data_IF_452688454171
#
_entry.id   IF_452688454171
#
_cell.length_a   1.000
_cell.length_b   1.000
_cell.length_c   1.000
_cell.angle_alpha   90.00
_cell.angle_beta   90.00
_cell.angle_gamma   90.00
#
_symmetry.space_group_name_H-M   'P 1'
#
loop_
_entity.id
_entity.type
_entity.pdbx_description
1 polymer ?
#
# COMPACT_ATOMS: atom_id res chain seq x y z
N UNK A 1 26.77 13.07 -10.18
CA UNK A 1 26.26 14.28 -10.36
C UNK A 1 25.15 15.12 -9.72
N UNK A 2 24.64 16.12 -9.10
CA UNK A 2 23.65 16.86 -8.71
C UNK A 2 22.30 16.45 -8.75
N UNK A 3 21.95 15.97 -9.83
CA UNK A 3 20.79 15.24 -10.38
C UNK A 3 20.40 13.96 -9.81
N UNK A 4 21.82 13.20 -9.78
CA UNK A 4 21.61 11.75 -9.73
C UNK A 4 21.30 11.48 -7.87
N UNK A 5 21.61 12.44 -7.58
CA UNK A 5 21.43 12.68 -5.82
C UNK A 5 19.61 13.03 -5.57
N UNK A 6 19.05 13.65 -6.64
CA UNK A 6 17.71 13.82 -6.82
C UNK A 6 16.81 12.53 -6.96
N UNK A 7 17.52 11.76 -7.88
CA UNK A 7 17.39 10.63 -8.76
C UNK A 7 17.45 9.61 -7.72
N UNK A 8 18.26 9.47 -6.92
CA UNK A 8 18.67 8.41 -5.52
C UNK A 8 17.53 8.72 -4.51
N UNK A 9 17.13 9.91 -4.23
CA UNK A 9 16.10 10.78 -3.26
C UNK A 9 14.99 9.96 -3.72
N UNK A 10 14.05 10.43 -4.70
CA UNK A 10 12.94 9.97 -5.44
C UNK A 10 12.76 8.66 -5.45
N UNK A 11 14.40 7.76 -5.91
CA UNK A 11 13.79 6.06 -5.97
C UNK A 11 13.72 5.66 -4.67
N UNK A 12 14.77 6.52 -3.48
CA UNK A 12 13.85 5.68 -2.03
C UNK A 12 12.96 5.97 -2.17
N UNK A 13 12.01 6.97 -1.77
CA UNK A 13 11.03 7.42 -1.24
C UNK A 13 9.85 6.48 -1.99
N UNK A 14 9.95 5.78 -2.65
CA UNK A 14 9.12 5.04 -3.14
C UNK A 14 7.93 4.74 -4.95
N UNK A 15 8.99 6.09 -5.33
CA UNK A 15 8.39 6.20 -7.12
C UNK A 15 8.58 4.78 -7.30
N UNK A 16 7.56 4.35 -7.62
CA UNK A 16 7.06 3.01 -8.59
C UNK A 16 7.63 2.89 -9.77
N UNK A 17 7.69 3.96 -10.65
CA UNK A 17 8.01 4.24 -11.77
C UNK A 17 9.45 4.89 -11.85
N UNK A 18 9.93 4.19 -13.10
CA UNK A 18 10.76 5.40 -13.48
C UNK A 18 10.43 6.91 -13.82
N UNK A 19 9.20 7.25 -14.28
CA UNK A 19 8.58 8.25 -14.78
C UNK A 19 8.71 9.48 -13.36
N UNK A 20 9.63 10.11 -13.62
CA UNK A 20 9.93 11.76 -12.75
C UNK A 20 11.42 11.38 -12.36
N UNK A 21 12.10 10.35 -12.84
CA UNK A 21 13.80 9.86 -12.94
C UNK A 21 14.14 9.69 -13.98
N UNK A 22 15.35 9.85 -14.20
CA UNK A 22 15.86 10.19 -15.76
C UNK A 22 16.32 8.58 -15.91
N UNK A 23 15.64 7.82 -15.99
CA UNK A 23 15.45 6.55 -16.34
C UNK A 23 14.68 5.71 -17.52
N UNK A 24 14.75 4.84 -18.37
CA UNK A 24 13.74 4.86 -19.02
C UNK A 24 13.65 3.24 -18.25
N UNK A 25 13.69 2.40 -17.27
CA UNK A 25 14.01 1.25 -16.71
C UNK A 25 14.11 1.98 -15.37
N UNK A 26 13.34 0.80 -14.21
CA UNK A 26 14.17 0.71 -12.74
C UNK A 26 15.57 -0.16 -13.01
N UNK A 27 15.96 -0.83 -13.82
CA UNK A 27 17.13 -1.32 -13.72
C UNK A 27 18.49 -0.25 -14.63
N UNK A 28 17.77 0.90 -14.55
CA UNK A 28 18.99 1.49 -15.35
C UNK A 28 19.63 2.26 -14.89
N UNK A 29 18.76 2.43 -13.65
CA UNK A 29 19.51 3.31 -12.14
C UNK A 29 20.47 1.86 -11.75
N UNK A 30 20.85 1.29 -11.78
CA UNK A 30 21.63 0.39 -11.31
C UNK A 30 23.39 0.78 -12.07
N UNK A 31 24.37 0.83 -11.45
CA UNK A 31 25.83 0.58 -12.19
C UNK A 31 26.25 -0.28 -12.74
N UNK A 32 25.69 -0.64 -14.42
CA UNK A 32 26.10 -1.61 -14.98
C UNK A 32 27.13 -1.78 -15.35
N UNK A 33 28.40 -0.89 -14.93
CA UNK A 33 29.97 -1.48 -15.11
C UNK A 33 30.47 -2.53 -14.05
N UNK A 34 29.15 -2.99 -13.01
CA UNK A 34 30.26 -3.91 -12.36
C UNK A 34 29.53 -4.66 -13.23
N UNK A 35 28.66 -5.67 -13.98
CA UNK A 35 28.22 -6.87 -14.47
C UNK A 35 29.96 -7.01 -15.41
N UNK A 36 30.21 -6.53 -15.58
CA UNK A 36 31.67 -6.92 -16.45
C UNK A 36 32.33 -7.52 -15.56
N UNK A 37 32.78 -7.44 -14.33
CA UNK A 37 33.60 -7.85 -13.31
C UNK A 37 33.23 -9.67 -13.25
N UNK A 38 32.24 -10.46 -13.83
CA UNK A 38 31.48 -11.84 -13.51
C UNK A 38 30.33 -11.71 -12.76
N UNK A 39 29.69 -10.73 -11.63
CA UNK A 39 28.91 -10.94 -10.79
C UNK A 39 27.15 -11.14 -11.67
N UNK A 40 26.69 -12.42 -11.17
CA UNK A 40 25.42 -12.59 -11.60
C UNK A 40 24.24 -11.40 -11.34
N UNK A 41 24.30 -10.65 -10.52
CA UNK A 41 23.68 -9.94 -9.69
C UNK A 41 24.00 -8.23 -9.99
N UNK A 42 23.33 -7.37 -9.86
CA UNK A 42 23.90 -6.15 -9.61
C UNK A 42 23.29 -5.41 -8.27
N UNK A 43 23.19 -4.42 -7.14
CA UNK A 43 22.44 -4.25 -6.37
C UNK A 43 22.88 -2.45 -6.17
N UNK A 44 22.03 -1.67 -6.42
CA UNK A 44 21.57 -0.32 -5.85
C UNK A 44 20.83 -0.34 -4.49
N UNK A 45 21.48 0.83 -3.22
CA UNK A 45 20.68 0.17 -1.96
C UNK A 45 20.91 2.07 -1.89
N UNK A 46 19.93 2.74 -1.42
CA UNK A 46 19.82 4.08 -1.22
C UNK A 46 19.04 4.04 0.11
N UNK A 47 19.57 4.58 1.51
CA UNK A 47 18.75 5.19 2.50
C UNK A 47 18.87 6.82 2.73
N UNK A 48 18.03 7.00 3.03
CA UNK A 48 17.18 8.67 3.22
C UNK A 48 17.09 8.12 4.84
N UNK A 49 17.97 9.46 5.73
CA UNK A 49 17.34 9.74 6.92
C UNK A 49 17.10 10.92 7.09
N UNK A 50 16.04 11.07 8.17
CA UNK A 50 14.77 12.45 8.04
C UNK A 50 14.93 12.52 9.53
N UNK A 51 15.83 13.71 10.24
CA UNK A 51 15.80 14.27 11.57
C UNK A 51 14.02 14.82 11.94
N UNK A 52 13.77 14.31 12.90
CA UNK A 52 12.15 14.36 13.15
C UNK A 52 11.79 14.51 14.69
N UNK A 53 13.28 14.51 15.21
CA UNK A 53 13.62 15.28 16.87
C UNK A 53 12.15 16.48 16.95
N UNK A 54 12.15 17.44 15.88
CA UNK A 54 11.06 18.69 15.98
C UNK A 54 9.50 18.45 15.99
N UNK A 55 9.27 17.05 15.56
CA UNK A 55 7.72 16.80 15.08
C UNK A 55 6.89 16.69 16.61
N UNK A 56 5.64 17.56 16.27
CA UNK A 56 5.05 17.34 17.47
C UNK A 56 4.25 16.62 17.90
N UNK A 57 4.28 15.44 16.46
CA UNK A 57 3.63 14.08 16.65
C UNK A 57 4.43 13.05 15.93
N UNK A 58 5.69 12.78 16.34
CA UNK A 58 6.11 10.84 15.42
C UNK A 58 5.21 9.78 15.34
N UNK A 59 5.64 9.54 14.54
CA UNK A 59 4.83 8.29 14.50
C UNK A 59 4.49 7.29 15.14
N UNK A 60 3.95 7.13 15.78
CA UNK A 60 3.92 6.10 16.90
C UNK A 60 4.86 4.68 16.28
N UNK A 61 5.42 3.77 17.22
CA UNK A 61 6.27 2.61 16.71
C UNK A 61 4.97 1.76 16.97
N UNK A 62 4.43 1.28 15.93
CA UNK A 62 3.34 -0.11 15.81
C UNK A 62 4.26 -1.29 17.12
N UNK A 63 4.39 -0.78 18.23
CA UNK A 63 5.15 -2.33 18.92
C UNK A 63 3.69 -3.31 19.16
N UNK A 64 4.97 -4.47 18.47
CA UNK A 64 4.06 -5.45 18.52
C UNK A 64 4.05 -5.97 20.38
N UNK A 65 2.47 -6.08 20.68
CA UNK A 65 1.76 -5.78 21.71
C UNK A 65 2.41 -7.26 22.60
N UNK A 66 3.61 -7.47 23.15
CA UNK A 66 4.04 -7.95 24.02
C UNK A 66 3.19 -8.14 25.04
N UNK A 67 2.11 -8.86 25.40
CA UNK A 67 0.85 -8.59 26.75
C UNK A 67 2.17 -8.67 28.19
N UNK A 68 2.26 -7.47 28.70
CA UNK A 68 2.73 -7.00 30.07
C UNK A 68 2.56 -6.17 30.68
N UNK A 69 1.50 -5.50 31.25
CA UNK A 69 1.00 -4.23 31.04
C UNK A 69 1.99 -3.49 31.87
N UNK A 70 3.02 -2.96 31.31
CA UNK A 70 3.69 -1.45 31.64
C UNK A 70 3.89 -0.65 30.49
N UNK A 71 3.15 0.32 30.68
CA UNK A 71 3.07 1.54 30.53
C UNK A 71 4.48 1.90 30.01
N UNK A 72 5.37 1.53 28.94
CA UNK A 72 6.40 1.94 28.37
C UNK A 72 6.22 3.11 27.59
N UNK A 73 6.56 4.09 28.10
CA UNK A 73 6.64 5.66 27.11
C UNK A 73 7.45 4.89 25.71
N UNK A 74 6.89 4.57 24.19
CA UNK A 74 7.97 4.46 23.03
C UNK A 74 8.85 5.54 23.15
N UNK A 75 9.89 4.99 22.67
CA UNK A 75 11.14 5.98 22.76
C UNK A 75 10.96 6.66 21.97
N UNK A 76 11.01 8.00 21.86
CA UNK A 76 10.30 9.53 20.82
C UNK A 76 11.42 8.99 19.84
N UNK A 77 11.74 8.49 18.32
CA UNK A 77 12.11 8.46 17.44
C UNK A 77 12.61 9.55 17.18
N UNK A 78 13.68 10.23 17.20
CA UNK A 78 14.70 10.77 17.32
C UNK A 78 14.94 11.05 15.24
N UNK A 79 15.14 9.80 14.96
CA UNK A 79 15.13 9.73 13.42
C UNK A 79 14.49 8.73 12.56
N UNK A 80 14.29 8.81 11.61
CA UNK A 80 13.31 7.83 11.09
C UNK A 80 14.21 7.82 9.43
N UNK A 81 14.24 6.52 8.90
CA UNK A 81 14.68 5.94 7.65
C UNK A 81 14.18 4.99 6.78
N UNK A 82 14.51 5.32 5.65
CA UNK A 82 13.73 4.55 4.72
C UNK A 82 14.62 4.33 3.52
N UNK A 83 14.83 2.50 3.54
CA UNK A 83 15.65 2.28 2.50
C UNK A 83 14.87 1.53 1.51
N UNK A 84 15.49 1.49 0.14
CA UNK A 84 14.90 0.86 -0.80
C UNK A 84 16.04 0.55 -1.21
N UNK A 85 16.09 -1.23 -1.88
CA UNK A 85 17.24 -2.26 -2.12
C UNK A 85 16.20 -2.77 -3.74
N UNK A 86 17.70 -1.93 -4.79
CA UNK A 86 16.98 -2.88 -6.49
C UNK A 86 18.16 -3.97 -6.66
N UNK A 87 18.13 -5.09 -6.52
CA UNK A 87 18.52 -6.13 -7.35
C UNK A 87 18.41 -6.25 -8.49
N UNK A 88 19.65 -6.21 -10.27
CA UNK A 88 19.30 -6.65 -11.30
C UNK A 88 19.89 -7.38 -11.57
N UNK A 89 19.01 -8.60 -12.02
CA UNK A 89 20.02 -10.14 -12.38
C UNK A 89 20.57 -9.96 -13.61
N UNK A 90 21.36 -10.93 -13.95
CA UNK A 90 22.16 -10.62 -15.55
C UNK A 90 20.84 -10.85 -16.99
N UNK A 91 19.34 -11.63 -16.02
CA UNK A 91 18.22 -11.86 -17.52
C UNK A 91 17.86 -10.47 -17.37
N UNK A 92 17.42 -9.03 -16.47
CA UNK A 92 16.81 -7.64 -16.72
C UNK A 92 15.83 -7.93 -15.37
N UNK A 93 15.55 -8.97 -15.39
CA UNK A 93 14.58 -8.97 -14.41
C UNK A 93 15.13 -8.66 -12.79
N UNK A 94 14.18 -7.71 -11.99
CA UNK A 94 14.88 -7.09 -11.03
C UNK A 94 13.73 -7.34 -9.95
N UNK A 95 13.88 -7.32 -8.57
CA UNK A 95 13.46 -7.00 -7.19
C UNK A 95 13.91 -5.94 -6.71
N UNK A 96 12.85 -5.57 -5.91
CA UNK A 96 12.72 -4.16 -5.51
C UNK A 96 12.29 -4.30 -3.61
N UNK A 97 13.13 -4.49 -2.95
CA UNK A 97 12.41 -4.36 -1.61
C UNK A 97 12.61 -2.55 -0.55
N UNK A 98 11.92 -2.48 0.17
CA UNK A 98 11.43 -1.73 1.17
C UNK A 98 12.17 -1.73 2.12
N UNK A 99 12.26 -1.26 2.84
CA UNK A 99 12.69 -1.09 4.48
C UNK A 99 12.54 -0.02 5.33
N UNK A 100 11.49 0.41 6.71
CA UNK A 100 11.48 1.28 7.65
C UNK A 100 12.41 1.19 8.40
N UNK A 101 13.16 1.84 9.16
CA UNK A 101 13.79 1.87 10.38
C UNK A 101 14.90 0.04 10.43
N UNK A 102 14.94 0.01 9.02
CA UNK A 102 15.39 -1.92 8.93
C UNK A 102 14.74 -2.80 8.82
N UNK A 103 13.49 -2.40 9.61
CA UNK A 103 12.09 -3.78 9.36
C UNK A 103 11.90 -3.26 7.65
N UNK A 104 11.06 -4.79 7.10
CA UNK A 104 11.15 -4.92 5.64
C UNK A 104 9.51 -4.11 5.87
N UNK A 105 9.08 -3.75 4.69
CA UNK A 105 8.02 -3.24 4.82
C UNK A 105 7.19 -3.43 2.90
N UNK A 106 6.22 -3.09 2.99
CA UNK A 106 5.08 -2.75 1.63
C UNK A 106 5.53 -1.72 1.22
N UNK A 107 5.73 -1.24 -0.15
CA UNK A 107 5.33 0.05 -0.93
C UNK A 107 4.09 0.38 -0.21
N UNK A 108 3.07 0.24 0.08
CA UNK A 108 1.56 0.59 0.66
C UNK A 108 2.11 1.02 2.52
N UNK A 109 2.47 0.21 2.98
CA UNK A 109 2.87 0.83 4.00
C UNK A 109 4.33 1.70 3.89
N UNK A 110 5.03 1.79 2.94
CA UNK A 110 5.78 3.12 3.18
C UNK A 110 4.96 3.74 3.11
N UNK A 111 4.24 4.52 1.71
CA UNK A 111 3.62 5.33 1.44
C UNK A 111 2.61 6.42 2.64
N UNK A 112 2.11 5.13 3.13
CA UNK A 112 1.07 5.17 4.16
C UNK A 112 2.15 6.57 5.57
N UNK A 113 3.06 5.88 6.16
CA UNK A 113 4.01 6.36 7.00
C UNK A 113 4.71 8.11 6.44
N UNK A 114 4.90 7.64 5.09
CA UNK A 114 5.27 9.17 4.38
C UNK A 114 4.32 10.25 4.26
N UNK A 115 3.29 9.50 3.96
CA UNK A 115 2.09 10.79 4.04
C UNK A 115 1.81 11.16 5.50
N UNK A 116 1.98 10.21 6.42
CA UNK A 116 1.93 10.88 8.30
C UNK A 116 2.93 12.15 8.12
N UNK A 117 4.09 11.76 7.87
CA UNK A 117 5.35 12.84 7.83
C UNK A 117 5.36 13.49 6.78
N UNK A 118 3.89 13.96 5.77
CA UNK A 118 4.15 14.71 4.46
C UNK A 118 4.85 14.88 3.61
N UNK A 119 5.51 14.21 3.54
CA UNK A 119 6.29 13.78 2.58
C UNK A 119 5.13 13.12 1.73
N UNK A 120 5.21 13.76 0.28
CA UNK A 120 4.82 13.29 -0.77
C UNK A 120 5.97 13.11 -2.26
N UNK A 121 6.31 11.77 -2.65
CA UNK A 121 7.19 11.90 -4.07
C UNK A 121 6.93 11.86 -4.95
N UNK A 122 5.51 11.71 -5.44
CA UNK A 122 4.94 12.10 -6.42
C UNK A 122 4.79 13.88 -6.60
N UNK A 123 4.65 14.43 -5.43
CA UNK A 123 4.14 15.67 -5.19
C UNK A 123 4.79 17.37 -5.11
N UNK A 124 4.89 17.49 -4.50
CA UNK A 124 5.21 19.15 -4.64
C UNK A 124 6.59 19.50 -4.00
N UNK A 125 6.83 18.24 -2.84
CA UNK A 125 7.64 18.34 -2.07
C UNK A 125 9.19 18.35 -2.78
N UNK A 126 9.00 17.85 -4.33
CA UNK A 126 10.59 17.93 -4.75
C UNK A 126 10.19 18.63 -5.96
N UNK A 127 10.91 19.63 -6.84
CA UNK A 127 11.16 20.68 -7.69
C UNK A 127 11.45 20.08 -8.71
N UNK A 128 11.44 19.07 -9.75
CA UNK A 128 12.09 19.20 -11.41
C UNK A 128 12.27 20.04 -12.16
N UNK A 129 13.25 19.81 -12.91
CA UNK A 129 13.27 20.51 -14.58
C UNK A 129 11.73 20.85 -14.83
N UNK A 130 10.92 21.65 -15.65
CA UNK A 130 9.88 21.51 -16.56
C UNK A 130 8.31 21.27 -15.11
N UNK A 131 8.31 21.36 -13.67
CA UNK A 131 7.52 21.14 -13.61
C UNK A 131 6.55 22.62 -12.96
N UNK A 132 7.12 24.10 -13.21
CA UNK A 132 6.87 25.15 -13.24
C UNK A 132 5.90 25.01 -14.67
N UNK A 133 6.67 25.04 -15.61
CA UNK A 133 5.42 24.78 -16.87
C UNK A 133 4.31 23.84 -16.53
N UNK A 134 4.22 22.60 -16.67
CA UNK A 134 3.60 21.54 -16.38
C UNK A 134 2.50 22.45 -15.23
N UNK A 135 3.07 23.02 -14.46
CA UNK A 135 1.73 23.49 -13.11
C UNK A 135 0.92 24.48 -14.13
N UNK A 136 1.62 25.36 -14.86
CA UNK A 136 0.93 26.49 -15.74
C UNK A 136 0.05 25.70 -16.50
N UNK A 137 0.46 24.77 -17.23
CA UNK A 137 -0.43 24.03 -18.24
C UNK A 137 -1.40 22.89 -17.89
N UNK A 138 -1.62 22.37 -16.54
CA UNK A 138 -2.11 21.69 -15.85
C UNK A 138 -3.22 22.30 -16.02
N UNK A 139 -4.81 21.01 -16.36
CA UNK A 139 -6.08 21.71 -16.31
C UNK A 139 -6.43 22.07 -14.75
N UNK A 140 -7.90 22.41 -14.55
CA UNK A 140 -8.31 22.93 -13.17
C UNK A 140 -9.12 21.85 -12.21
N UNK A 141 -8.96 20.31 -12.98
CA UNK A 141 -8.56 18.99 -11.92
C UNK A 141 -7.92 18.62 -11.63
N UNK A 142 -6.80 18.36 -12.18
CA UNK A 142 -5.49 18.53 -11.99
C UNK A 142 -4.79 18.92 -10.94
N UNK A 143 -4.92 20.29 -10.92
CA UNK A 143 -4.33 21.94 -10.14
C UNK A 143 -4.68 21.58 -8.73
N UNK A 144 -6.32 21.26 -8.92
CA UNK A 144 -7.18 20.89 -7.17
C UNK A 144 -6.70 19.60 -6.88
N UNK A 145 -6.77 18.61 -7.09
CA UNK A 145 -5.98 17.36 -6.76
C UNK A 145 -4.69 17.84 -5.91
N UNK A 146 -3.67 18.29 -6.83
CA UNK A 146 -2.81 19.17 -5.93
C UNK A 146 -2.79 19.65 -4.49
N UNK A 147 -4.33 20.71 -4.50
CA UNK A 147 -4.34 21.56 -3.28
C UNK A 147 -5.17 20.53 -2.40
N UNK A 148 -5.79 19.94 -2.65
CA UNK A 148 -6.91 18.63 -1.88
C UNK A 148 -5.50 17.85 -1.00
N UNK A 149 -4.49 17.25 -1.82
CA UNK A 149 -3.52 16.44 -0.97
C UNK A 149 -2.55 17.52 -0.07
N UNK A 150 -2.43 18.90 -0.83
CA UNK A 150 -1.66 19.82 0.27
C UNK A 150 -2.48 20.02 1.80
N UNK A 151 -3.60 20.24 1.39
CA UNK A 151 -4.86 20.26 2.69
C UNK A 151 -4.41 19.28 3.12
N UNK A 152 -4.65 18.04 2.89
CA UNK A 152 -4.44 16.38 3.41
C UNK A 152 -6.17 16.13 3.18
N UNK A 153 -6.89 16.42 2.57
CA UNK A 153 -8.44 16.57 2.40
C UNK A 153 -8.55 15.04 1.68
N UNK A 154 -7.21 15.30 0.53
CA UNK A 154 -7.66 13.29 -0.29
C UNK A 154 -7.48 12.19 0.37
N UNK A 155 -6.33 12.27 1.60
CA UNK A 155 -6.10 11.52 2.34
C UNK A 155 -7.86 11.26 2.98
N UNK A 156 -8.88 11.85 3.13
CA UNK A 156 -10.38 11.75 3.73
C UNK A 156 -10.93 10.88 2.31
N UNK A 157 -10.85 11.50 1.29
CA UNK A 157 -11.81 10.99 0.08
C UNK A 157 -11.31 9.66 -0.02
N UNK A 158 -9.52 8.85 -0.44
CA UNK A 158 -9.53 7.79 -0.03
C UNK A 158 -9.99 6.74 0.59
N UNK A 159 -9.99 7.58 1.81
CA UNK A 159 -10.83 6.67 3.02
C UNK A 159 -11.61 6.26 2.59
N UNK A 160 -12.71 7.61 2.37
CA UNK A 160 -14.63 7.31 1.73
C UNK A 160 -14.55 6.76 0.58
N UNK A 161 -13.37 6.51 -0.28
CA UNK A 161 -13.71 5.53 -1.37
C UNK A 161 -13.44 3.88 -1.11
N UNK A 162 -12.80 3.24 -0.44
CA UNK A 162 -12.34 2.71 -0.16
C UNK A 162 -13.25 1.99 0.76
N UNK A 163 -14.13 2.68 1.90
CA UNK A 163 -15.39 2.78 2.58
C UNK A 163 -16.16 2.02 1.53
N UNK A 164 -16.25 2.76 0.67
CA UNK A 164 -17.84 2.44 -0.17
C UNK A 164 -17.34 1.46 -1.00
N UNK A 165 -16.50 0.69 -1.31
CA UNK A 165 -15.29 0.09 -1.63
C UNK A 165 -16.10 -1.47 -0.95
N UNK A 166 -15.35 -1.61 0.01
CA UNK A 166 -15.79 -2.56 1.10
C UNK A 166 -17.12 -2.72 1.61
N UNK A 167 -18.10 -1.52 1.31
CA UNK A 167 -19.31 -1.51 1.77
C UNK A 167 -20.47 -2.42 0.67
N UNK A 168 -19.47 -2.04 -0.28
CA UNK A 168 -20.05 -2.98 -2.02
C UNK A 168 -20.13 -4.31 -1.50
N UNK A 169 -18.85 -4.71 -2.02
CA UNK A 169 -18.40 -6.21 -1.26
C UNK A 169 -19.23 -6.77 -0.30
N UNK A 170 -19.48 -6.10 0.99
CA UNK A 170 -20.02 -6.93 1.52
C UNK A 170 -21.72 -6.59 1.61
N UNK A 171 -22.34 -5.50 0.92
CA UNK A 171 -23.64 -6.10 0.34
C UNK A 171 -23.85 -6.85 -0.71
N UNK A 172 -22.84 -7.58 -2.05
CA UNK A 172 -22.88 -8.56 -2.65
C UNK A 172 -22.97 -10.12 -1.92
N UNK A 173 -22.18 -9.97 -0.75
CA UNK A 173 -22.29 -11.06 -0.04
C UNK A 173 -23.08 -11.41 0.62
N UNK A 174 -23.97 -10.05 0.97
CA UNK A 174 -25.12 -10.03 1.53
C UNK A 174 -26.34 -10.54 0.62
N UNK A 175 -26.16 -9.94 -0.32
CA UNK A 175 -27.48 -10.69 -1.24
C UNK A 175 -27.19 -12.36 -1.88
N UNK A 176 -26.03 -12.77 -1.98
CA UNK A 176 -25.51 -13.99 -2.25
C UNK A 176 -26.05 -14.44 -0.92
N UNK A 177 -25.81 -14.70 -0.30
CA UNK A 177 -26.40 -15.08 1.73
C UNK A 177 -27.69 -15.40 1.63
N UNK A 178 -28.20 -14.39 1.37
CA UNK A 178 -30.37 -14.42 0.94
C UNK A 178 -30.79 -15.63 0.12
N UNK A 179 -29.97 -15.13 -0.99
CA UNK A 179 -30.44 -15.68 -2.03
C UNK A 179 -29.97 -17.73 -1.65
N UNK A 180 -28.94 -18.09 -0.68
CA UNK A 180 -28.87 -19.27 -0.57
C UNK A 180 -30.01 -19.84 0.78
N UNK A 181 -30.33 -18.77 1.42
CA UNK A 181 -30.95 -19.14 2.45
C UNK A 181 -32.94 -19.48 2.15
N UNK A 182 -32.96 -18.47 1.11
CA UNK A 182 -34.12 -18.73 0.03
C UNK A 182 -33.94 -20.28 -0.23
N UNK A 183 -33.00 -20.57 -0.65
CA UNK A 183 -33.20 -22.12 -0.96
C UNK A 183 -33.10 -23.39 0.19
N UNK A 184 -32.25 -22.71 1.12
CA UNK A 184 -31.95 -23.97 2.27
C UNK A 184 -33.52 -24.13 2.75
N UNK A 185 -34.24 -22.77 2.92
CA UNK A 185 -36.02 -22.71 3.46
C UNK A 185 -36.89 -23.63 2.38
N UNK A 186 -36.55 -23.53 1.42
CA UNK A 186 -37.07 -24.61 0.15
C UNK A 186 -37.16 -25.84 0.10
N UNK A 187 -35.90 -26.19 0.50
CA UNK A 187 -35.07 -27.71 0.82
C UNK A 187 -35.23 -27.87 2.47
N UNK A 188 -35.71 -27.34 3.04
CA UNK A 188 -36.34 -27.80 4.40
C UNK A 188 -38.01 -28.22 4.30
N UNK A 189 -38.75 -27.27 3.30
CA UNK A 189 -40.01 -27.44 3.83
C UNK A 189 -40.40 -28.96 2.67
N UNK A 190 -39.69 -28.93 1.65
CA UNK A 190 -39.81 -29.99 1.23
C UNK A 190 -39.57 -31.21 1.99
N UNK A 191 -38.50 -31.18 2.76
CA UNK A 191 -37.92 -32.26 3.54
C UNK A 191 -39.49 -32.65 4.78
N UNK A 192 -39.55 -31.27 5.34
CA UNK A 192 -40.77 -31.71 5.94
C UNK A 192 -42.30 -32.44 5.64
N UNK A 193 -42.60 -31.90 4.21
CA UNK A 193 -43.35 -32.60 3.83
C UNK A 193 -43.56 -34.17 3.18
N UNK A 194 -42.16 -34.37 3.14
CA UNK A 194 -41.57 -35.71 2.87
C UNK A 194 -41.56 -36.73 4.22
N UNK A 195 -41.53 -36.02 4.93
CA UNK A 195 -41.44 -36.57 6.61
C UNK A 195 -42.97 -37.02 7.10
N UNK A 196 -43.59 -35.80 6.61
CA UNK A 196 -44.89 -36.46 7.33
C UNK A 196 -45.85 -37.42 6.25
N UNK A 197 -45.53 -37.23 4.89
CA UNK A 197 -45.96 -38.56 3.88
C UNK A 197 -45.18 -39.93 4.80
N UNK A 198 -43.97 -40.20 4.95
CA UNK A 198 -43.33 -41.21 5.56
C UNK A 198 -44.20 -41.78 6.43
N UNK A 199 -44.14 -40.84 7.73
CA UNK A 199 -45.05 -41.38 9.08
C UNK A 199 -46.52 -41.55 8.56
N UNK A 200 -47.39 -41.00 7.92
CA UNK A 200 -48.91 -41.39 7.37
C UNK A 200 -48.69 -42.61 6.53
N UNK A 201 -47.00 -43.10 5.86
CA UNK A 201 -47.41 -44.29 5.09
C UNK A 201 -46.78 -45.92 6.41
N UNK A 202 -46.25 -45.16 7.34
CA UNK A 202 -45.68 -46.32 8.48
C UNK A 202 -46.91 -46.08 9.47
N UNK A 203 -47.55 -45.78 9.65
CA UNK A 203 -49.21 -45.79 10.23
C UNK A 203 -49.77 -46.90 9.35
N UNK A 204 -50.18 -46.59 8.65
CA UNK A 204 -50.69 -47.47 7.71
C UNK A 204 -50.23 -48.98 7.44
N UNK A 205 -49.10 -49.12 7.52
CA UNK A 205 -48.36 -50.33 7.67
C UNK A 205 -48.17 -50.81 9.12
N UNK A 206 -49.01 -50.56 9.56
CA UNK A 206 -48.63 -50.76 11.33
C UNK A 206 -50.77 -51.48 11.40
N UNK A 207 -51.40 -51.43 10.78
CA UNK A 207 -52.86 -51.28 11.20
C UNK A 207 -52.53 -52.49 10.18
#
# INVERSE_FOLDING_TARGET
GKSNILDALLFCLGLSSSKGMRADKLPDLVNNNQTAKGRNSVEAIVTVTFDISDMVSPPEVTEEVTQNGQENKSPTLTQWSVTRRLRVNSQGSYTSNYYINGSSCTLTELHEELERLRIYPEGYNVVLQGDVTSIISMNGKERREIIDELAGVAAYDRKINQAKGTLEEVKEKEDSCRIIEGELIAQRDRLYQDKLKAEKYQQIKKE
#
